data_IF_449015202073
#
_entry.id   IF_449015202073
#
_cell.length_a   1.000
_cell.length_b   1.000
_cell.length_c   1.000
_cell.angle_alpha   90.00
_cell.angle_beta   90.00
_cell.angle_gamma   90.00
#
_symmetry.space_group_name_H-M   'P 1'
#
loop_
_entity.id
_entity.type
_entity.pdbx_description
1 polymer ?
#
# COMPACT_ATOMS: atom_id res chain seq x y z
N UNK A 1 44.42 -13.37 11.80
CA UNK A 1 43.01 -13.48 12.33
C UNK A 1 42.25 -12.13 12.38
N UNK A 2 42.70 -10.90 12.60
CA UNK A 2 41.80 -9.52 12.80
C UNK A 2 41.47 -8.93 11.46
N UNK A 3 41.78 -9.27 10.22
CA UNK A 3 41.89 -9.51 8.80
C UNK A 3 40.24 -9.42 8.58
N UNK A 4 40.74 -11.02 8.63
CA UNK A 4 39.17 -12.08 8.32
C UNK A 4 38.14 -11.69 9.05
N UNK A 5 37.91 -11.18 10.55
CA UNK A 5 37.14 -10.63 11.33
C UNK A 5 36.55 -9.19 10.74
N UNK A 6 37.56 -8.35 10.16
CA UNK A 6 37.14 -7.14 9.86
C UNK A 6 35.95 -7.55 8.39
N UNK A 7 36.68 -8.35 7.62
CA UNK A 7 35.91 -8.87 6.27
C UNK A 7 35.16 -9.40 6.76
N UNK A 8 34.66 -10.47 7.85
CA UNK A 8 33.32 -11.45 8.24
C UNK A 8 32.28 -9.95 8.76
N UNK A 9 32.69 -9.18 9.55
CA UNK A 9 31.62 -7.81 10.08
C UNK A 9 31.11 -6.62 9.28
N UNK A 10 32.09 -6.93 7.48
CA UNK A 10 31.95 -5.48 6.87
C UNK A 10 30.73 -6.28 5.97
N UNK A 11 31.12 -7.84 5.67
CA UNK A 11 30.14 -8.20 5.06
C UNK A 11 28.80 -8.25 5.76
N UNK A 12 28.75 -9.15 7.29
CA UNK A 12 27.46 -9.04 8.34
C UNK A 12 26.92 -7.56 8.12
N UNK A 13 27.63 -5.91 7.95
CA UNK A 13 26.71 -5.09 7.62
C UNK A 13 26.36 -4.83 6.15
N UNK A 14 26.95 -5.03 5.29
CA UNK A 14 26.45 -5.18 4.15
C UNK A 14 25.15 -5.92 3.86
N UNK A 15 25.18 -6.76 4.11
CA UNK A 15 23.90 -8.14 4.69
C UNK A 15 22.65 -7.77 5.21
N UNK A 16 23.05 -6.33 6.57
CA UNK A 16 22.41 -6.29 7.45
C UNK A 16 21.69 -4.56 6.77
N UNK A 17 22.33 -4.04 5.73
CA UNK A 17 21.88 -2.98 4.80
C UNK A 17 21.14 -3.68 3.87
N UNK A 18 21.18 -4.60 2.93
CA UNK A 18 20.49 -4.69 1.41
C UNK A 18 19.11 -5.55 2.82
N UNK A 19 19.56 -5.88 3.57
CA UNK A 19 17.98 -6.67 4.56
C UNK A 19 16.65 -5.49 4.89
N UNK A 20 17.59 -4.24 5.25
CA UNK A 20 17.24 -3.33 5.48
C UNK A 20 16.52 -2.16 4.76
N UNK A 21 16.76 -1.83 3.44
CA UNK A 21 16.47 -1.47 2.16
C UNK A 21 15.00 -1.62 2.14
N UNK A 22 14.08 -2.66 2.00
CA UNK A 22 12.55 -2.58 1.46
C UNK A 22 12.09 -1.83 2.75
N UNK A 23 12.30 -1.65 4.14
CA UNK A 23 11.52 -0.53 4.93
C UNK A 23 11.71 0.97 4.84
N UNK A 24 12.43 1.38 3.99
CA UNK A 24 12.36 2.84 3.32
C UNK A 24 11.67 3.13 1.97
N UNK A 25 11.26 2.00 1.39
CA UNK A 25 10.49 2.18 0.35
C UNK A 25 9.01 2.60 0.78
N UNK A 26 8.38 3.88 -0.25
CA UNK A 26 6.86 3.86 0.08
C UNK A 26 6.22 3.13 -0.21
N UNK A 27 4.96 3.12 0.41
CA UNK A 27 4.02 1.98 0.53
C UNK A 27 3.13 1.68 -0.59
N UNK A 28 3.30 0.68 -0.96
CA UNK A 28 1.89 0.48 -2.22
C UNK A 28 0.83 -0.13 -2.31
N UNK A 29 -0.43 0.63 -2.89
CA UNK A 29 -1.46 0.54 -2.59
C UNK A 29 -2.43 -0.25 -4.04
N UNK A 30 -2.71 -1.54 -3.99
CA UNK A 30 -2.95 -2.15 -5.37
C UNK A 30 -4.82 -1.90 -5.38
N UNK A 31 -5.29 -1.25 -5.77
CA UNK A 31 -6.86 -0.82 -5.80
C UNK A 31 -7.47 -1.94 -6.69
N UNK A 32 -7.79 -3.17 -6.52
CA UNK A 32 -8.46 -3.97 -7.52
C UNK A 32 -9.85 -3.90 -7.79
N UNK A 33 -10.60 -2.99 -8.96
CA UNK A 33 -12.28 -2.80 -8.83
C UNK A 33 -13.02 -4.32 -9.37
N UNK A 34 -13.52 -5.31 -8.34
CA UNK A 34 -14.50 -6.08 -8.23
C UNK A 34 -16.03 -5.98 -8.38
N UNK A 35 -16.37 -4.77 -8.00
CA UNK A 35 -17.58 -4.23 -8.30
C UNK A 35 -18.24 -4.28 -9.70
N UNK A 36 -19.52 -4.56 -9.62
CA UNK A 36 -20.28 -4.55 -11.20
C UNK A 36 -20.17 -3.38 -11.60
N UNK A 37 -19.99 -2.02 -11.13
CA UNK A 37 -19.51 -1.07 -11.99
C UNK A 37 -18.49 -0.03 -11.80
N UNK A 38 -17.72 0.76 -12.48
CA UNK A 38 -16.94 1.76 -12.36
C UNK A 38 -16.93 2.62 -10.58
N UNK A 39 -15.53 2.65 -10.57
CA UNK A 39 -15.79 3.32 -8.96
C UNK A 39 -14.69 4.53 -8.96
N UNK A 40 -14.80 5.78 -8.26
CA UNK A 40 -13.61 6.75 -7.25
C UNK A 40 -13.28 6.14 -6.32
N UNK A 41 -12.11 6.13 -6.37
CA UNK A 41 -11.20 5.84 -4.91
C UNK A 41 -10.81 7.34 -4.61
N UNK A 42 -10.86 7.65 -3.62
CA UNK A 42 -10.53 8.92 -2.92
C UNK A 42 -9.73 8.20 -1.14
N UNK A 43 -8.28 8.49 -1.33
CA UNK A 43 -7.20 8.38 -0.61
C UNK A 43 -7.09 9.29 0.38
N UNK A 44 -7.37 9.24 1.88
CA UNK A 44 -6.86 10.62 2.20
C UNK A 44 -6.46 10.23 4.10
N UNK A 45 -5.35 10.82 4.10
CA UNK A 45 -4.63 10.51 5.33
C UNK A 45 -4.23 11.91 5.94
N UNK A 46 -3.62 11.90 7.19
CA UNK A 46 -3.71 13.24 8.08
C UNK A 46 -2.38 14.61 7.26
N UNK A 47 -1.52 13.89 7.09
CA UNK A 47 -0.20 14.72 6.67
C UNK A 47 0.08 15.05 5.35
N UNK A 48 -1.02 14.24 4.30
CA UNK A 48 -1.00 14.92 2.71
C UNK A 48 -2.18 15.16 2.16
N UNK A 49 -2.03 15.48 1.12
CA UNK A 49 -3.40 16.16 0.16
C UNK A 49 -4.03 14.73 -0.28
N UNK A 50 -5.50 14.38 -0.57
CA UNK A 50 -6.14 13.57 -0.44
C UNK A 50 -6.23 12.91 -2.32
N UNK A 51 -5.74 11.37 -2.76
CA UNK A 51 -5.40 11.20 -3.85
C UNK A 51 -6.67 10.36 -4.48
N UNK A 52 -7.09 10.78 -5.50
CA UNK A 52 -8.50 10.04 -6.06
C UNK A 52 -7.81 9.25 -7.56
N UNK A 53 -8.48 8.10 -7.58
CA UNK A 53 -8.32 7.11 -8.65
C UNK A 53 -9.50 6.75 -9.14
N UNK A 54 -9.68 6.92 -10.54
CA UNK A 54 -11.11 6.50 -10.97
C UNK A 54 -10.85 5.08 -11.83
N UNK A 55 -11.39 4.09 -11.45
CA UNK A 55 -10.72 2.41 -11.35
C UNK A 55 -12.08 1.34 -12.44
N UNK A 56 -11.79 1.76 -13.80
CA UNK A 56 -13.22 1.07 -14.71
C UNK A 56 -13.03 -0.65 -13.68
N UNK A 57 -14.51 -1.42 -13.85
CA UNK A 57 -14.92 -2.43 -13.40
C UNK A 57 -13.94 -3.66 -14.26
N UNK A 58 -13.57 -4.33 -13.46
CA UNK A 58 -12.69 -5.77 -13.34
C UNK A 58 -10.91 -5.50 -13.78
N UNK A 59 -10.55 -3.99 -13.29
CA UNK A 59 -9.64 -2.97 -13.56
C UNK A 59 -8.55 -2.90 -12.68
N UNK A 60 -7.26 -3.22 -12.28
CA UNK A 60 -6.59 -2.74 -11.12
C UNK A 60 -5.77 -1.76 -11.23
N UNK A 61 -5.74 -0.22 -10.16
CA UNK A 61 -4.75 0.41 -10.08
C UNK A 61 -3.96 0.53 -9.14
N UNK A 62 -2.42 1.05 -9.23
CA UNK A 62 -1.41 1.13 -8.19
C UNK A 62 -1.40 2.39 -7.81
N UNK A 63 -1.36 2.66 -6.45
CA UNK A 63 -0.77 4.35 -5.90
C UNK A 63 0.00 3.77 -4.82
N UNK A 64 0.81 4.89 -4.28
CA UNK A 64 1.67 4.66 -3.97
C UNK A 64 1.26 6.25 -2.45
N UNK A 65 1.61 6.50 -1.45
CA UNK A 65 1.94 7.15 -0.36
C UNK A 65 3.23 7.24 0.31
N UNK A 66 3.37 8.74 0.70
CA UNK A 66 5.19 8.56 0.20
C UNK A 66 5.46 8.72 2.26
N UNK A 67 4.56 8.18 2.92
CA UNK A 67 4.76 8.24 4.26
C UNK A 67 4.23 6.66 5.00
N UNK A 68 4.78 6.37 6.09
CA UNK A 68 3.69 5.93 7.08
C UNK A 68 1.95 6.27 7.83
N UNK A 69 1.26 5.46 8.16
CA UNK A 69 0.20 6.21 9.44
C UNK A 69 -0.75 5.31 8.86
N UNK A 70 -2.14 6.49 8.78
CA UNK A 70 -3.35 5.54 8.79
C UNK A 70 -4.21 6.61 7.87
N UNK A 71 -4.61 5.80 6.69
CA UNK A 71 -5.49 6.03 5.62
C UNK A 71 -6.63 5.77 5.66
N UNK A 72 -7.77 7.06 5.00
CA UNK A 72 -9.28 6.13 4.64
C UNK A 72 -9.68 6.13 3.27
N UNK A 73 -9.89 5.54 3.12
CA UNK A 73 -10.63 4.96 1.74
C UNK A 73 -11.89 5.32 1.00
N UNK A 74 -12.14 6.41 0.78
CA UNK A 74 -13.57 7.00 -0.02
C UNK A 74 -14.06 6.13 -1.29
N UNK A 75 -14.83 5.08 -1.05
CA UNK A 75 -14.93 4.26 -2.66
C UNK A 75 -16.79 5.69 -3.13
N UNK A 76 -16.45 5.73 -3.93
CA UNK A 76 -17.79 6.15 -4.96
C UNK A 76 -17.89 5.53 -6.21
N UNK A 77 -19.33 4.96 -5.90
CA UNK A 77 -19.64 3.91 -7.02
C UNK A 77 -20.67 4.53 -8.30
N UNK A 78 -20.27 4.04 -9.71
CA UNK A 78 -21.10 5.10 -10.53
C UNK A 78 -22.45 5.47 -10.17
N UNK A 79 -23.22 4.55 -9.38
CA UNK A 79 -24.54 4.84 -8.91
C UNK A 79 -24.79 5.29 -7.91
N UNK A 80 -24.06 6.38 -7.39
CA UNK A 80 -23.40 7.37 -6.63
C UNK A 80 -23.49 6.68 -4.97
N UNK A 81 -23.82 5.32 -4.66
CA UNK A 81 -23.37 4.70 -3.65
C UNK A 81 -21.99 4.93 -3.26
N UNK A 82 -21.94 5.30 -1.68
CA UNK A 82 -20.41 5.87 -1.26
C UNK A 82 -20.10 4.90 -0.34
N UNK A 83 -18.98 4.06 0.48
CA UNK A 83 -18.64 4.12 1.37
C UNK A 83 -17.43 4.22 2.07
N UNK A 84 -16.92 4.38 3.06
CA UNK A 84 -15.95 4.85 3.84
C UNK A 84 -15.35 3.91 4.67
N UNK A 85 -14.15 3.66 4.57
CA UNK A 85 -13.78 2.70 5.80
C UNK A 85 -13.24 3.23 6.91
N UNK A 86 -13.21 2.35 8.03
CA UNK A 86 -12.38 2.72 9.12
C UNK A 86 -10.99 3.10 8.66
N UNK A 87 -10.32 3.95 9.14
CA UNK A 87 -8.32 4.22 9.28
C UNK A 87 -7.86 2.93 8.97
N UNK A 88 -7.12 2.79 8.54
CA UNK A 88 -6.32 1.58 8.67
C UNK A 88 -4.98 2.09 8.49
N UNK A 89 -4.19 1.15 9.40
CA UNK A 89 -3.01 1.68 9.98
C UNK A 89 -2.13 0.91 8.35
N UNK A 90 -0.93 1.62 7.85
CA UNK A 90 0.18 0.89 7.25
C UNK A 90 1.59 1.23 7.40
N UNK A 91 2.66 0.92 7.12
CA UNK A 91 3.94 0.67 7.63
C UNK A 91 4.70 1.47 6.00
N UNK A 92 5.63 1.60 5.86
CA UNK A 92 6.72 1.84 4.86
C UNK A 92 7.21 0.49 4.45
N UNK A 93 7.40 0.34 3.00
CA UNK A 93 8.05 -1.35 2.11
C UNK A 93 6.41 -2.07 2.39
N UNK A 94 5.47 -1.38 3.03
CA UNK A 94 4.28 -2.40 2.86
C UNK A 94 3.36 -2.41 1.06
N UNK A 95 3.01 -3.35 0.90
CA UNK A 95 1.78 -3.19 0.17
C UNK A 95 0.91 -4.67 0.63
N UNK A 96 0.00 -3.04 0.19
CA UNK A 96 -1.84 -3.32 0.78
C UNK A 96 -2.35 -3.64 -0.80
N UNK A 97 -3.08 -5.01 -0.77
CA UNK A 97 -4.18 -5.26 -1.97
C UNK A 97 -5.99 -4.61 -1.08
N UNK A 98 -6.16 -3.82 -2.03
CA UNK A 98 -7.50 -3.12 -1.62
C UNK A 98 -8.80 -3.73 -2.81
N UNK A 99 -9.28 -4.83 -2.28
CA UNK A 99 -10.48 -5.14 -2.70
C UNK A 99 -11.72 -4.37 -2.87
N UNK A 100 -12.36 -3.80 -3.72
CA UNK A 100 -13.36 -3.03 -3.77
C UNK A 100 -14.81 -4.00 -4.36
N UNK A 101 -15.49 -4.44 -3.89
CA UNK A 101 -16.62 -5.27 -3.99
C UNK A 101 -18.19 -4.07 -4.11
N UNK A 102 -18.87 -4.51 -4.43
CA UNK A 102 -20.08 -3.98 -4.45
C UNK A 102 -20.77 -3.77 -2.58
N UNK A 103 -20.19 -4.32 -1.78
CA UNK A 103 -20.21 -4.06 -0.23
C UNK A 103 -19.39 -2.88 -0.10
N UNK A 104 -18.58 -2.93 -0.18
CA UNK A 104 -17.25 -2.25 0.30
C UNK A 104 -15.87 -2.59 -0.15
N UNK A 105 -15.08 -1.76 -0.03
CA UNK A 105 -13.51 -1.92 0.16
C UNK A 105 -13.50 -2.84 1.36
N UNK A 106 -12.71 -3.98 1.31
CA UNK A 106 -11.93 -5.50 2.17
C UNK A 106 -10.42 -5.12 1.25
N UNK A 107 -9.81 -5.36 2.80
CA UNK A 107 -8.05 -4.84 3.02
C UNK A 107 -7.12 -6.14 3.59
N UNK A 108 -6.16 -6.18 2.45
CA UNK A 108 -5.35 -7.46 2.88
C UNK A 108 -3.80 -6.91 2.38
N UNK A 109 -2.65 -7.45 3.72
CA UNK A 109 -1.86 -6.72 3.50
C UNK A 109 -0.90 -8.32 2.94
N UNK A 110 -0.05 -7.93 1.61
CA UNK A 110 0.18 -8.23 0.53
C UNK A 110 2.08 -8.48 1.45
N UNK A 111 1.98 -9.60 2.55
CA UNK A 111 3.34 -9.48 2.70
C UNK A 111 4.30 -10.32 2.03
N UNK A 112 4.20 -10.00 0.73
CA UNK A 112 5.37 -10.10 -0.80
C UNK A 112 6.83 -9.97 -0.66
N UNK A 113 7.21 -10.64 0.38
CA UNK A 113 8.52 -11.62 0.35
C UNK A 113 8.92 -12.35 -1.13
N UNK A 114 8.81 -11.39 -2.07
CA UNK A 114 9.87 -11.78 -3.15
C UNK A 114 11.07 -11.44 -3.07
#
# INVERSE_FOLDING_TARGET
MARALTLAALAFVVVLVLLALPSFADPVFVLINRASEPVTVEMSWPVGQAVEADIPTQNTRELTLPDEGAVIFTVRYASGRHHASEPMYFTRGATIVVDIGDEGPTFRHDTGMR
#
